data_IF_807127578244
#
_entry.id   IF_807127578244
#
_cell.length_a   1.000
_cell.length_b   1.000
_cell.length_c   1.000
_cell.angle_alpha   90.00
_cell.angle_beta   90.00
_cell.angle_gamma   90.00
#
_symmetry.space_group_name_H-M   'P 1'
#
loop_
_entity.id
_entity.type
_entity.pdbx_description
1 polymer ?
#
# COMPACT_ATOMS: atom_id res chain seq x y z
N UNK A 1 -5.82 6.83 30.56
CA UNK A 1 -6.58 6.72 29.23
C UNK A 1 -5.23 6.83 27.98
N UNK A 2 -4.76 6.22 27.25
CA UNK A 2 -4.25 6.42 26.60
C UNK A 2 -4.49 6.33 25.37
N UNK A 3 -4.87 7.28 24.30
CA UNK A 3 -5.33 7.38 23.28
C UNK A 3 -4.03 7.57 22.36
N UNK A 4 -3.68 6.37 21.54
CA UNK A 4 -2.40 6.62 20.79
C UNK A 4 -2.91 6.77 19.38
N UNK A 5 -2.74 8.01 19.32
CA UNK A 5 -2.81 8.40 17.81
C UNK A 5 -1.38 9.05 17.12
N UNK A 6 -0.34 8.08 16.90
CA UNK A 6 0.28 7.99 16.57
C UNK A 6 0.56 7.64 15.14
N UNK A 7 0.07 8.88 14.26
CA UNK A 7 1.20 9.17 12.66
C UNK A 7 -0.21 8.60 11.76
N UNK A 8 -1.18 9.49 11.94
CA UNK A 8 -2.35 9.13 10.60
C UNK A 8 -1.88 9.53 9.05
N UNK A 9 -1.24 10.37 8.81
CA UNK A 9 -0.54 10.63 7.97
C UNK A 9 0.52 9.35 6.87
N UNK A 10 1.25 8.92 7.48
CA UNK A 10 2.08 7.74 6.99
C UNK A 10 1.42 6.56 6.78
N UNK A 11 -0.11 6.17 7.19
CA UNK A 11 -0.70 5.68 7.32
C UNK A 11 -1.79 5.41 5.75
N UNK A 12 -2.71 6.94 5.96
CA UNK A 12 -2.79 7.44 4.69
C UNK A 12 -2.00 7.57 3.63
N UNK A 13 -0.96 7.96 3.47
CA UNK A 13 -0.51 7.40 2.46
C UNK A 13 0.09 6.56 1.89
N UNK A 14 0.44 5.50 2.28
CA UNK A 14 0.32 3.99 2.55
C UNK A 14 -1.20 3.39 1.23
N UNK A 15 -2.00 4.09 2.43
CA UNK A 15 -3.50 3.68 1.72
C UNK A 15 -3.90 4.24 0.38
N UNK A 16 -3.26 5.32 0.48
CA UNK A 16 -3.49 6.27 -1.26
C UNK A 16 -2.71 5.42 -1.72
N UNK A 17 -1.40 5.26 -2.02
CA UNK A 17 -0.58 4.31 -2.54
C UNK A 17 -0.98 2.91 -3.15
N UNK A 18 -1.72 2.17 -2.07
CA UNK A 18 -2.27 1.07 -2.94
C UNK A 18 -3.66 1.42 -3.49
N UNK A 19 -4.30 2.14 -3.43
CA UNK A 19 -5.25 2.87 -4.31
C UNK A 19 -4.96 3.32 -5.58
N UNK A 20 -3.73 3.87 -5.82
CA UNK A 20 -3.18 4.37 -6.93
C UNK A 20 -2.85 3.62 -8.00
N UNK A 21 -2.10 2.36 -7.24
CA UNK A 21 -1.44 1.20 -7.63
C UNK A 21 -2.51 0.12 -8.48
N UNK A 22 -3.43 -0.44 -7.63
CA UNK A 22 -4.43 -0.67 -8.24
C UNK A 22 -4.98 -0.51 -9.21
N UNK A 23 -5.27 1.44 -9.23
CA UNK A 23 -6.03 2.15 -10.93
C UNK A 23 -4.93 1.99 -11.83
N UNK A 24 -3.44 1.77 -11.32
CA UNK A 24 -2.53 1.46 -12.23
C UNK A 24 -2.26 0.55 -13.09
N UNK A 25 -2.80 -0.60 -12.25
CA UNK A 25 -2.74 -2.15 -12.48
C UNK A 25 -3.84 -2.46 -13.39
N UNK A 26 -5.08 -1.94 -12.77
CA UNK A 26 -6.08 -1.88 -13.84
C UNK A 26 -6.25 -1.49 -14.96
N UNK A 27 -5.63 -0.79 -15.69
CA UNK A 27 -5.00 0.43 -16.69
C UNK A 27 -4.07 -0.59 -17.78
N UNK A 28 -3.10 -1.58 -17.02
CA UNK A 28 -2.43 -1.91 -18.11
C UNK A 28 -2.75 -3.47 -18.49
N UNK A 29 -2.33 -3.47 -20.26
CA UNK A 29 -2.69 -4.54 -20.59
C UNK A 29 -2.20 -5.89 -19.75
N UNK A 30 -3.36 -6.86 -18.99
CA UNK A 30 -2.87 -7.90 -18.50
C UNK A 30 -2.02 -9.07 -19.08
N UNK A 31 -1.21 -9.53 -18.33
CA UNK A 31 0.11 -10.24 -18.70
C UNK A 31 1.53 -9.35 -19.33
N UNK A 32 1.37 -8.40 -19.83
CA UNK A 32 2.27 -7.39 -20.13
C UNK A 32 3.74 -7.66 -19.45
N UNK A 33 5.09 -7.46 -19.75
CA UNK A 33 5.97 -7.09 -19.03
C UNK A 33 5.33 -5.83 -17.68
N UNK A 34 5.08 -5.03 -18.49
CA UNK A 34 4.54 -3.45 -17.68
C UNK A 34 3.32 -3.80 -16.58
N UNK A 35 2.65 -5.01 -16.31
CA UNK A 35 1.69 -5.13 -15.92
C UNK A 35 2.00 -6.49 -14.53
N UNK A 36 3.34 -6.94 -14.99
CA UNK A 36 3.97 -7.51 -13.57
C UNK A 36 4.54 -6.75 -12.83
N UNK A 37 5.42 -6.29 -13.24
CA UNK A 37 5.64 -4.86 -12.88
C UNK A 37 5.26 -4.27 -11.74
N UNK A 38 3.91 -3.59 -12.25
CA UNK A 38 3.21 -2.93 -11.30
C UNK A 38 2.53 -3.72 -10.41
N UNK A 39 2.72 -4.88 -10.91
CA UNK A 39 1.80 -6.28 -9.88
C UNK A 39 2.75 -6.32 -8.53
N UNK A 40 4.26 -6.53 -8.89
CA UNK A 40 5.37 -6.34 -7.63
C UNK A 40 4.99 -5.18 -6.88
N UNK A 41 5.03 -3.90 -7.99
CA UNK A 41 5.05 -2.67 -6.83
C UNK A 41 3.63 -2.77 -6.03
N UNK A 42 2.27 -3.23 -6.27
CA UNK A 42 1.60 -3.12 -5.43
C UNK A 42 1.53 -4.08 -4.34
N UNK A 43 2.53 -5.25 -4.71
CA UNK A 43 2.35 -6.15 -3.25
C UNK A 43 3.80 -5.83 -2.27
N UNK A 44 4.71 -5.02 -2.84
CA UNK A 44 5.55 -4.08 -1.60
C UNK A 44 4.37 -3.20 -1.04
N UNK A 45 3.82 -2.03 -1.85
CA UNK A 45 3.15 -1.75 -0.84
C UNK A 45 2.12 -1.94 0.16
N UNK A 46 1.25 -3.52 0.21
CA UNK A 46 0.71 -4.24 0.66
C UNK A 46 1.70 -4.35 1.84
N UNK A 47 3.04 -4.86 1.76
CA UNK A 47 3.69 -5.58 3.09
C UNK A 47 4.15 -4.37 3.64
N UNK A 48 4.42 -2.85 3.12
CA UNK A 48 4.70 -2.18 4.13
C UNK A 48 3.38 -1.18 4.88
N UNK A 49 1.69 -1.52 3.91
CA UNK A 49 0.78 -1.09 5.24
C UNK A 49 0.23 -1.90 6.38
N UNK A 50 0.50 -3.69 5.81
CA UNK A 50 1.33 -4.30 7.15
C UNK A 50 1.80 -3.91 8.14
N UNK A 51 3.04 -3.97 7.83
CA UNK A 51 4.15 -3.69 9.08
C UNK A 51 3.77 -2.25 9.71
N UNK A 52 3.25 -1.22 8.86
CA UNK A 52 2.76 0.17 9.85
C UNK A 52 1.31 -0.29 10.86
N UNK A 53 1.02 -1.29 9.99
CA UNK A 53 -0.57 -2.12 11.53
C UNK A 53 0.21 -2.72 12.43
N UNK A 54 1.56 -3.39 12.32
CA UNK A 54 2.02 -3.79 13.14
C UNK A 54 2.41 -2.70 14.21
N UNK A 55 3.32 -1.94 13.89
CA UNK A 55 3.59 -1.35 14.95
C UNK A 55 3.30 -0.44 15.65
N UNK A 56 1.83 -0.18 15.35
CA UNK A 56 0.54 0.76 16.26
C UNK A 56 0.25 -0.49 17.16
N UNK A 57 0.07 -1.79 16.95
CA UNK A 57 -0.20 -2.89 18.03
C UNK A 57 0.89 -2.83 19.16
N UNK A 58 1.74 -2.58 19.43
CA UNK A 58 3.46 -2.58 20.21
C UNK A 58 2.98 -1.67 21.22
#
# INVERSE_FOLDING_TARGET
MGSTSPNVKPYENALWKVRHLHRILSRKQFLSKNWFKAKVKLAEAYEHLRNLRKDTST
#
